data_IF_034475523575
#
_entry.id   IF_034475523575
#
_cell.length_a   1.000
_cell.length_b   1.000
_cell.length_c   1.000
_cell.angle_alpha   90.00
_cell.angle_beta   90.00
_cell.angle_gamma   90.00
#
_symmetry.space_group_name_H-M   'P 1'
#
loop_
_entity.id
_entity.type
_entity.pdbx_description
1 polymer ?
#
# COMPACT_ATOMS: atom_id res chain seq x y z
N UNK A 1 11.95 11.26 -1.24
CA UNK A 1 12.20 9.77 -1.68
C UNK A 1 12.21 9.25 0.05
N UNK A 2 13.10 10.21 1.18
CA UNK A 2 13.13 9.67 2.24
C UNK A 2 11.43 8.94 2.86
N UNK A 3 10.99 9.71 2.73
CA UNK A 3 9.88 8.78 3.50
C UNK A 3 9.23 7.83 2.97
N UNK A 4 9.53 7.67 1.52
CA UNK A 4 8.92 5.97 1.63
C UNK A 4 10.24 4.67 2.12
N UNK A 5 11.39 5.75 1.73
CA UNK A 5 12.59 4.96 2.10
C UNK A 5 12.68 4.33 3.67
N UNK A 6 12.39 5.63 4.46
CA UNK A 6 12.30 5.38 5.90
C UNK A 6 11.11 4.21 6.12
N UNK A 7 10.29 4.30 5.53
CA UNK A 7 9.00 3.41 5.84
C UNK A 7 9.02 2.45 5.69
N UNK A 8 9.69 1.71 4.38
CA UNK A 8 10.03 0.06 3.64
C UNK A 8 11.10 -0.28 4.31
N UNK A 9 12.18 0.58 4.76
CA UNK A 9 13.13 0.10 5.85
C UNK A 9 12.82 -0.49 6.86
N UNK A 10 11.59 0.24 7.86
CA UNK A 10 10.85 -0.01 9.19
C UNK A 10 10.31 -1.06 8.83
N UNK A 11 9.28 -1.37 7.92
CA UNK A 11 8.79 -2.33 7.31
C UNK A 11 9.62 -3.80 7.35
N UNK A 12 10.22 -3.80 6.47
CA UNK A 12 11.12 -4.85 6.29
C UNK A 12 12.50 -5.67 7.87
N UNK A 13 12.52 -4.41 8.47
CA UNK A 13 13.08 -4.72 9.99
C UNK A 13 12.12 -5.33 11.05
N UNK A 14 10.60 -5.27 10.89
CA UNK A 14 10.23 -5.41 11.69
C UNK A 14 9.02 -6.52 11.96
N UNK A 15 9.22 -7.33 13.07
CA UNK A 15 8.17 -8.45 12.71
C UNK A 15 6.73 -8.51 13.03
N UNK A 16 6.75 -7.02 13.36
CA UNK A 16 4.65 -6.77 13.09
C UNK A 16 4.68 -6.22 11.89
N UNK A 17 3.50 -6.67 11.67
CA UNK A 17 2.73 -6.62 10.27
C UNK A 17 2.71 -4.96 10.28
N UNK A 18 2.57 -4.62 8.86
CA UNK A 18 2.72 -3.31 8.41
C UNK A 18 1.73 -2.40 8.81
N UNK A 19 -0.14 -3.21 9.40
CA UNK A 19 -1.11 -2.20 9.87
C UNK A 19 -0.82 -2.13 11.40
N UNK A 20 0.22 -2.54 11.99
CA UNK A 20 0.07 -2.43 13.27
C UNK A 20 1.59 -1.27 13.53
N UNK A 21 2.26 -1.10 12.54
CA UNK A 21 3.62 -0.19 12.20
C UNK A 21 2.85 1.26 12.10
N UNK A 22 1.76 1.34 10.95
CA UNK A 22 0.51 2.32 10.80
C UNK A 22 0.23 2.74 12.30
N UNK A 23 -0.60 1.87 12.98
CA UNK A 23 -1.46 2.05 13.46
C UNK A 23 -0.55 3.46 14.99
N UNK A 24 0.75 2.50 15.37
CA UNK A 24 1.50 3.04 16.36
C UNK A 24 2.03 4.93 15.71
N UNK A 25 1.93 5.29 14.55
CA UNK A 25 2.21 6.50 13.82
C UNK A 25 0.31 7.14 14.25
N UNK A 26 -0.56 6.69 14.08
CA UNK A 26 -1.90 7.37 13.99
C UNK A 26 -2.71 7.43 15.63
N UNK A 27 -2.31 8.83 15.77
CA UNK A 27 -3.22 9.58 16.96
C UNK A 27 -4.58 9.50 16.48
N UNK A 28 -5.89 9.01 17.60
CA UNK A 28 -7.32 9.35 17.11
C UNK A 28 -6.88 11.31 16.95
N UNK A 29 -7.84 11.33 15.90
CA UNK A 29 -7.98 12.70 15.58
C UNK A 29 -6.96 13.13 15.75
N UNK A 30 -5.76 12.60 14.87
CA UNK A 30 -4.22 13.33 14.52
C UNK A 30 -4.47 13.72 13.13
N UNK A 31 -3.42 14.29 12.27
CA UNK A 31 -3.31 14.64 10.85
C UNK A 31 -3.14 13.59 10.09
N UNK A 32 -2.64 12.12 10.53
CA UNK A 32 -2.06 10.64 10.33
C UNK A 32 -3.43 9.89 9.88
N UNK A 33 -4.26 10.38 10.73
CA UNK A 33 -5.67 9.61 11.26
C UNK A 33 -6.87 10.80 9.78
N UNK A 34 -6.30 11.45 9.86
CA UNK A 34 -7.54 12.56 9.16
C UNK A 34 -6.71 12.17 7.10
N UNK A 35 -5.62 11.67 7.22
CA UNK A 35 -5.17 11.59 6.16
C UNK A 35 -5.45 9.95 5.39
N UNK A 36 -5.63 9.02 6.01
CA UNK A 36 -6.00 7.78 6.21
C UNK A 36 -7.62 7.76 5.82
N UNK A 37 -8.36 8.65 6.52
CA UNK A 37 -9.88 8.47 6.40
C UNK A 37 -9.82 9.32 4.48
N UNK A 38 -9.68 10.00 4.51
CA UNK A 38 -8.92 10.56 2.90
C UNK A 38 -8.98 9.81 1.79
N UNK A 39 -8.12 8.92 2.29
CA UNK A 39 -7.32 7.54 1.47
C UNK A 39 -8.31 6.66 1.69
N UNK A 40 -9.12 6.26 2.47
CA UNK A 40 -10.15 5.44 2.83
C UNK A 40 -11.48 5.75 2.25
N UNK A 41 -11.47 7.15 1.64
CA UNK A 41 -12.62 7.47 1.07
C UNK A 41 -12.34 7.63 -0.50
N UNK A 42 -11.48 7.57 -0.50
CA UNK A 42 -11.22 7.54 -2.39
C UNK A 42 -10.67 6.06 -2.67
N UNK A 43 -11.18 4.95 -1.48
CA UNK A 43 -10.78 3.48 -1.75
C UNK A 43 -9.19 3.36 -2.32
N UNK A 44 -8.25 3.87 -1.90
CA UNK A 44 -6.77 4.08 -2.76
C UNK A 44 -6.36 2.59 -2.61
N UNK A 45 -6.81 1.91 -1.52
CA UNK A 45 -6.20 0.54 -1.30
C UNK A 45 -6.96 -0.78 -2.02
N UNK A 46 -8.11 -0.44 -2.53
CA UNK A 46 -8.85 -1.13 -3.45
C UNK A 46 -8.52 -0.69 -4.83
N UNK A 47 -8.36 0.78 -5.27
CA UNK A 47 -7.05 0.89 -6.22
C UNK A 47 -5.84 -0.06 -7.03
N UNK A 48 -5.15 0.15 -5.33
CA UNK A 48 -4.17 -0.64 -6.02
C UNK A 48 -4.14 -1.70 -6.12
N UNK A 49 -4.88 -2.89 -5.27
CA UNK A 49 -4.99 -3.93 -6.05
C UNK A 49 -5.76 -4.68 -6.98
N UNK A 50 -6.96 -3.56 -7.30
CA UNK A 50 -7.19 -3.60 -8.99
C UNK A 50 -5.99 -3.18 -10.48
N UNK A 51 -5.26 -2.48 -9.95
CA UNK A 51 -4.10 -2.22 -10.58
C UNK A 51 -3.08 -3.63 -10.83
N UNK A 52 -2.16 -3.99 -9.28
CA UNK A 52 -1.74 -5.14 -9.30
C UNK A 52 -2.74 -6.29 -10.81
N UNK A 53 -3.64 -6.52 -10.36
CA UNK A 53 -4.49 -7.47 -10.90
C UNK A 53 -4.72 -7.77 -11.97
N UNK A 54 -5.06 -6.15 -12.72
CA UNK A 54 -4.82 -5.79 -13.60
C UNK A 54 -3.46 -5.72 -14.73
N UNK A 55 -2.21 -5.90 -13.94
CA UNK A 55 -0.88 -6.08 -14.18
C UNK A 55 -0.58 -7.22 -14.26
N UNK A 56 -1.31 -8.11 -13.58
CA UNK A 56 -1.12 -10.04 -13.67
C UNK A 56 -1.69 -10.73 -14.79
N UNK A 57 -3.05 -9.94 -14.97
CA UNK A 57 -3.74 -10.05 -16.33
C UNK A 57 -2.96 -10.12 -17.64
N UNK A 58 -2.44 -8.51 -17.69
CA UNK A 58 -1.79 -8.54 -19.24
C UNK A 58 -0.67 -8.76 -19.21
N UNK A 59 -0.07 -9.09 -17.68
CA UNK A 59 1.55 -10.51 -18.06
C UNK A 59 1.23 -11.64 -18.41
N UNK A 60 0.15 -12.47 -18.30
CA UNK A 60 -0.52 -13.48 -18.63
C UNK A 60 -0.66 -13.60 -20.05
N UNK A 61 -1.74 -12.46 -20.38
CA UNK A 61 -1.83 -12.45 -22.41
C UNK A 61 -0.83 -12.00 -22.88
N UNK A 62 0.22 -11.16 -22.19
CA UNK A 62 1.72 -11.01 -23.04
C UNK A 62 2.39 -12.32 -23.32
N UNK A 63 2.25 -13.47 -21.72
CA UNK A 63 3.20 -15.09 -21.91
C UNK A 63 2.40 -15.22 -22.91
N UNK A 64 1.17 -15.68 -22.73
CA UNK A 64 0.34 -16.14 -24.12
C UNK A 64 0.58 -15.93 -25.45
N UNK A 65 0.62 -14.57 -25.80
CA UNK A 65 0.90 -14.30 -27.11
C UNK A 65 2.90 -14.34 -27.64
N UNK A 66 3.37 -15.14 -26.51
CA UNK A 66 4.78 -14.72 -27.13
C UNK A 66 5.32 -16.82 -27.15
N UNK A 67 4.72 -17.31 -25.97
CA UNK A 67 4.47 -18.50 -25.95
C UNK A 67 4.68 -19.70 -27.62
#
# INVERSE_FOLDING_TARGET
MATFDGATALAAASSEPPEVLRERVTSKGGTTYAALQSMRGDAVAEAITRAVRAAQQRAAELGDEFA
#
